data_IF_437747930442
#
_entry.id   IF_437747930442
#
_cell.length_a   1.000
_cell.length_b   1.000
_cell.length_c   1.000
_cell.angle_alpha   90.00
_cell.angle_beta   90.00
_cell.angle_gamma   90.00
#
_symmetry.space_group_name_H-M   'P 1'
#
loop_
_entity.id
_entity.type
_entity.pdbx_description
1 polymer ?
#
# COMPACT_ATOMS: atom_id res chain seq x y z
N UNK A 1 -18.11 -18.55 6.07
CA UNK A 1 -19.27 -18.19 5.30
C UNK A 1 -18.74 -17.80 3.91
N UNK A 2 -18.68 -17.99 2.84
CA UNK A 2 -18.70 -17.60 1.46
C UNK A 2 -18.02 -15.77 1.37
N UNK A 3 -18.85 -15.32 2.54
CA UNK A 3 -18.94 -13.72 2.56
C UNK A 3 -18.05 -13.41 3.22
N UNK A 4 -17.19 -13.77 4.19
CA UNK A 4 -16.12 -13.65 5.30
C UNK A 4 -14.75 -14.05 4.49
N UNK A 5 -14.30 -14.31 3.55
CA UNK A 5 -13.15 -14.79 2.69
C UNK A 5 -13.08 -13.20 2.27
N UNK A 6 -13.68 -12.93 1.16
CA UNK A 6 -13.58 -11.09 0.78
C UNK A 6 -13.04 -10.38 1.80
N UNK A 7 -13.80 -10.24 2.75
CA UNK A 7 -13.51 -8.98 3.90
C UNK A 7 -12.34 -9.09 4.76
N UNK A 8 -11.82 -10.57 4.70
CA UNK A 8 -10.44 -10.98 5.62
C UNK A 8 -9.42 -10.82 4.64
N UNK A 9 -9.56 -11.19 3.25
CA UNK A 9 -8.20 -10.45 2.45
C UNK A 9 -8.09 -9.08 2.15
N UNK A 10 -9.08 -8.53 1.89
CA UNK A 10 -9.26 -6.80 1.72
C UNK A 10 -8.96 -6.69 3.42
N UNK A 11 -8.66 -6.82 4.91
CA UNK A 11 -8.66 -6.64 5.85
C UNK A 11 -6.54 -6.78 5.63
N UNK A 12 -6.74 -7.90 5.14
CA UNK A 12 -4.97 -8.26 5.79
C UNK A 12 -4.29 -7.88 4.23
N UNK A 13 -4.81 -7.24 3.42
CA UNK A 13 -4.21 -5.96 2.45
C UNK A 13 -4.04 -4.87 3.48
N UNK A 14 -4.80 -4.48 3.81
CA UNK A 14 -4.89 -3.11 4.09
C UNK A 14 -4.11 -2.62 5.43
N UNK A 15 -3.46 -3.84 6.11
CA UNK A 15 -2.38 -4.14 6.58
C UNK A 15 -1.26 -4.31 6.68
N UNK A 16 -1.17 -4.97 5.42
CA UNK A 16 0.19 -5.42 4.68
C UNK A 16 0.17 -3.76 4.23
N UNK A 17 0.02 -3.16 3.53
CA UNK A 17 -0.32 -1.72 3.11
C UNK A 17 -0.01 -0.97 4.39
N UNK A 18 -0.70 -0.56 5.07
CA UNK A 18 -0.53 -0.12 6.74
C UNK A 18 0.88 0.22 6.97
N UNK A 19 1.66 -1.14 6.84
CA UNK A 19 2.99 -1.09 7.25
C UNK A 19 3.75 -0.97 6.47
N UNK A 20 3.61 -0.75 5.14
CA UNK A 20 4.08 -0.36 4.30
C UNK A 20 4.19 1.38 4.11
N UNK A 21 2.95 1.91 4.76
CA UNK A 21 2.85 3.10 4.68
C UNK A 21 3.59 3.94 5.82
N UNK A 22 3.89 3.16 6.78
CA UNK A 22 4.20 3.62 8.10
C UNK A 22 6.42 3.93 7.63
N UNK A 23 6.35 3.00 6.65
CA UNK A 23 7.76 3.28 6.36
C UNK A 23 7.69 4.74 5.06
N UNK A 24 7.04 5.06 4.39
CA UNK A 24 6.54 6.19 3.46
C UNK A 24 6.60 7.12 4.65
N UNK A 25 5.56 7.34 5.50
CA UNK A 25 5.33 8.18 6.64
C UNK A 25 6.87 8.71 7.11
N UNK A 26 7.55 7.67 7.85
CA UNK A 26 8.72 8.04 8.33
C UNK A 26 9.70 8.92 7.29
N UNK A 27 9.68 8.43 6.32
CA UNK A 27 10.35 9.35 5.30
C UNK A 27 10.21 10.71 5.13
N UNK A 28 8.94 10.85 4.97
CA UNK A 28 8.25 11.68 5.07
C UNK A 28 8.62 13.14 6.03
N UNK A 29 8.51 12.46 7.55
CA UNK A 29 8.91 12.94 8.40
C UNK A 29 10.60 13.13 8.75
N UNK A 30 11.28 12.50 8.48
CA UNK A 30 13.00 12.72 8.43
C UNK A 30 12.99 13.73 7.52
N UNK A 31 12.73 14.04 6.21
CA UNK A 31 12.74 14.72 5.61
C UNK A 31 12.19 16.33 6.22
N UNK A 32 11.18 15.97 6.52
CA UNK A 32 10.79 17.85 7.09
C UNK A 32 11.65 17.84 8.32
N UNK A 33 12.37 16.72 9.00
CA UNK A 33 12.92 17.15 10.63
C UNK A 33 14.45 17.80 10.39
N UNK A 34 15.03 17.01 8.49
CA UNK A 34 16.21 17.99 8.22
C UNK A 34 16.12 19.02 7.54
N UNK A 35 14.73 19.79 7.67
CA UNK A 35 14.55 21.10 7.05
C UNK A 35 14.24 20.73 5.55
N UNK A 36 14.25 19.72 4.95
CA UNK A 36 14.23 19.72 3.49
C UNK A 36 12.95 20.06 2.89
N UNK A 37 12.00 20.93 3.00
CA UNK A 37 10.65 21.38 2.74
C UNK A 37 10.47 21.04 1.33
N UNK A 38 11.18 21.03 0.36
CA UNK A 38 10.98 20.93 -1.26
C UNK A 38 11.04 19.00 -1.32
N UNK A 39 11.91 18.65 -0.83
CA UNK A 39 11.59 17.05 -0.19
C UNK A 39 10.82 16.71 -0.54
N UNK A 40 10.47 16.72 0.98
CA UNK A 40 9.41 16.62 2.02
C UNK A 40 7.98 16.81 1.17
N UNK A 41 7.66 18.26 0.79
CA UNK A 41 6.38 17.90 -0.18
C UNK A 41 6.45 17.23 -1.55
N UNK A 42 7.29 16.94 -2.16
CA UNK A 42 7.45 15.50 -3.56
C UNK A 42 7.29 14.07 -2.68
N UNK A 43 7.56 13.92 -1.78
CA UNK A 43 7.67 12.55 -1.27
C UNK A 43 6.04 12.72 -0.41
N UNK A 44 5.43 13.73 0.29
CA UNK A 44 3.65 13.85 0.22
C UNK A 44 2.54 13.99 -0.74
N UNK A 45 3.10 14.46 -1.77
CA UNK A 45 2.71 13.98 -3.37
C UNK A 45 2.44 12.83 -3.99
N UNK A 46 3.91 12.17 -3.72
CA UNK A 46 4.03 10.89 -4.52
C UNK A 46 3.39 9.90 -3.84
N UNK A 47 4.05 9.80 -2.56
CA UNK A 47 3.51 8.87 -1.65
C UNK A 47 1.23 8.74 -1.93
N UNK A 48 1.21 10.28 -1.82
CA UNK A 48 -0.43 10.27 -1.89
C UNK A 48 -1.23 9.67 -3.06
N UNK A 49 -0.23 9.51 -4.30
CA UNK A 49 -0.83 9.37 -5.54
C UNK A 49 -0.35 7.79 -5.23
N UNK A 50 0.76 7.35 -5.14
CA UNK A 50 0.85 6.11 -4.89
C UNK A 50 -0.29 5.38 -4.54
N UNK A 51 -0.40 5.54 -3.06
CA UNK A 51 -1.23 4.83 -2.15
C UNK A 51 -2.96 5.16 -2.26
N UNK A 52 -3.17 5.96 -3.61
CA UNK A 52 -4.09 6.46 -3.88
C UNK A 52 -4.82 4.64 -5.05
N UNK A 53 -3.10 4.72 -5.86
CA UNK A 53 -3.20 2.85 -6.19
C UNK A 53 -3.87 1.91 -6.02
N UNK A 54 -3.07 2.01 -4.09
CA UNK A 54 -2.64 1.04 -3.08
C UNK A 54 -4.23 0.50 -3.26
N UNK A 55 -5.17 0.94 -2.82
CA UNK A 55 -6.61 1.40 -2.29
C UNK A 55 -7.23 0.59 -3.62
N UNK A 56 -6.84 0.07 -4.61
CA UNK A 56 -7.57 -0.45 -5.78
C UNK A 56 -7.29 -2.19 -5.00
N UNK A 57 -6.62 -2.76 -4.66
CA UNK A 57 -5.95 -3.72 -4.34
C UNK A 57 -7.15 -4.29 -2.58
N UNK A 58 -7.20 -3.00 -2.15
CA UNK A 58 -8.14 -3.32 -1.16
C UNK A 58 -9.59 -3.86 -1.28
N UNK A 59 -10.05 -2.71 -2.44
CA UNK A 59 -11.11 -2.91 -3.17
C UNK A 59 -11.55 -4.31 -4.19
N UNK A 60 -10.58 -4.54 -4.44
CA UNK A 60 -10.55 -5.34 -5.81
C UNK A 60 -11.39 -6.44 -5.44
N UNK A 61 -10.86 -7.22 -4.00
CA UNK A 61 -11.03 -8.88 -3.12
C UNK A 61 -13.11 -8.21 -2.74
N UNK A 62 -12.97 -6.82 -2.06
CA UNK A 62 -14.11 -6.67 -1.63
C UNK A 62 -15.12 -6.12 -2.71
N UNK A 63 -14.89 -6.45 -4.27
CA UNK A 63 -16.16 -5.74 -5.33
C UNK A 63 -16.80 -7.31 -5.53
N UNK A 64 -16.19 -8.56 -5.12
CA UNK A 64 -16.78 -9.94 -5.41
C UNK A 64 -18.29 -10.08 -4.78
N UNK A 65 -18.23 -9.52 -3.39
CA UNK A 65 -19.23 -8.92 -2.38
C UNK A 65 -20.18 -7.97 -2.11
N UNK A 66 -21.58 -8.33 -0.90
CA UNK A 66 -22.15 -6.62 -0.99
C UNK A 66 -20.92 -5.57 0.12
N UNK A 67 -20.48 -4.70 -0.91
CA UNK A 67 -19.62 -3.98 -0.80
C UNK A 67 -20.10 -2.37 0.20
N UNK A 68 -19.58 -2.60 1.32
CA UNK A 68 -20.10 -1.18 2.39
C UNK A 68 -19.10 -0.26 1.83
N UNK A 69 -19.79 0.76 1.35
CA UNK A 69 -18.66 2.19 1.71
C UNK A 69 -17.98 2.50 2.93
N UNK A 70 -18.60 2.16 4.08
CA UNK A 70 -18.03 1.75 5.53
C UNK A 70 -16.82 1.28 5.74
N UNK A 71 -16.84 -0.25 5.20
CA UNK A 71 -15.98 -0.83 5.54
C UNK A 71 -14.56 -0.71 4.44
N UNK A 72 -15.20 0.30 3.36
CA UNK A 72 -13.72 0.57 2.63
C UNK A 72 -13.09 1.50 2.99
N UNK A 73 -14.33 2.53 3.85
CA UNK A 73 -13.14 3.76 4.84
C UNK A 73 -12.28 3.09 5.47
N UNK A 74 -12.89 2.15 7.09
CA UNK A 74 -12.07 1.88 8.05
C UNK A 74 -10.55 1.00 7.45
N UNK A 75 -10.95 0.28 6.30
CA UNK A 75 -9.66 -0.47 5.16
C UNK A 75 -8.65 0.78 4.76
N UNK A 76 -9.57 1.71 4.28
CA UNK A 76 -8.41 2.59 3.98
C UNK A 76 -7.78 3.73 5.40
N UNK A 77 -8.66 3.50 5.96
CA UNK A 77 -8.29 4.03 7.41
C UNK A 77 -6.77 3.56 8.14
N UNK A 78 -7.20 1.70 7.96
CA UNK A 78 -6.06 0.75 8.37
C UNK A 78 -4.61 0.91 7.59
N UNK A 79 -5.39 1.62 6.26
CA UNK A 79 -3.79 1.27 5.50
C UNK A 79 -3.04 2.92 5.57
N UNK A 80 -4.09 3.63 5.47
CA UNK A 80 -3.35 5.16 5.50
C UNK A 80 -2.91 5.75 6.96
N UNK A 81 -3.91 5.57 8.15
CA UNK A 81 -3.12 5.99 9.10
C UNK A 81 -1.84 5.42 9.53
N UNK A 82 -1.27 4.67 9.46
CA UNK A 82 0.10 4.57 9.62
C UNK A 82 1.36 5.45 9.15
N UNK A 83 0.98 5.98 7.95
CA UNK A 83 1.97 6.77 7.27
C UNK A 83 1.49 8.28 8.02
N UNK A 84 0.60 9.10 8.93
CA UNK A 84 0.35 9.72 9.81
C UNK A 84 1.52 9.66 10.72
N UNK A 85 1.37 8.26 11.46
CA UNK A 85 2.12 8.04 12.70
C UNK A 85 3.86 8.15 12.59
N UNK A 86 4.06 7.23 10.93
CA UNK A 86 5.68 7.05 10.68
C UNK A 86 6.03 8.55 10.13
N UNK A 87 5.26 9.26 10.13
CA UNK A 87 5.92 10.91 9.52
C UNK A 87 5.85 11.37 10.93
N UNK A 88 4.99 11.49 12.02
CA UNK A 88 5.30 11.99 13.41
C UNK A 88 6.89 11.36 14.14
N UNK A 89 7.11 9.72 13.98
CA UNK A 89 7.96 9.71 14.32
C UNK A 89 8.95 9.32 13.73
N UNK A 90 9.26 9.93 12.60
CA UNK A 90 10.28 10.33 11.71
C UNK A 90 10.41 11.89 11.83
N UNK A 91 9.98 12.52 12.01
CA UNK A 91 10.22 13.93 11.95
C UNK A 91 10.73 14.16 13.68
N UNK A 92 10.48 13.55 14.45
CA UNK A 92 10.41 13.99 15.66
C UNK A 92 12.08 12.96 16.43
N UNK A 93 12.46 11.74 16.19
CA UNK A 93 13.00 11.06 16.55
C UNK A 93 13.77 10.24 15.09
N UNK A 94 14.15 11.09 14.36
CA UNK A 94 15.00 10.42 13.20
C UNK A 94 16.15 9.61 13.38
N UNK A 95 16.46 8.30 13.19
CA UNK A 95 17.49 7.64 13.23
C UNK A 95 18.21 6.54 11.57
N UNK A 96 18.92 6.81 11.05
CA UNK A 96 19.18 6.14 9.76
C UNK A 96 18.96 4.53 10.33
N UNK A 97 18.98 4.45 11.14
CA UNK A 97 18.82 2.77 11.47
C UNK A 97 17.47 2.23 11.36
N UNK A 98 16.76 3.02 12.10
CA UNK A 98 15.37 2.73 12.23
C UNK A 98 14.77 3.13 10.89
N UNK A 99 14.98 4.28 10.11
CA UNK A 99 14.51 4.52 8.58
C UNK A 99 14.67 3.17 7.94
N UNK A 100 16.07 2.51 8.04
CA UNK A 100 15.90 1.33 7.22
C UNK A 100 15.52 -0.07 7.64
N UNK A 101 15.38 -0.13 8.42
CA UNK A 101 14.38 -1.48 9.57
C UNK A 101 13.16 -1.16 9.47
N UNK A 102 12.28 0.04 9.10
CA UNK A 102 11.21 0.11 9.02
C UNK A 102 10.79 0.31 7.62
N UNK A 103 11.65 0.38 6.69
CA UNK A 103 11.89 0.44 5.04
C UNK A 103 11.69 -1.05 5.03
N UNK A 104 12.61 -1.81 5.40
CA UNK A 104 12.47 -3.47 4.83
C UNK A 104 10.97 -4.12 5.82
N UNK A 105 10.76 -3.73 7.10
CA UNK A 105 9.77 -3.99 7.36
C UNK A 105 8.47 -3.95 6.01
N UNK A 106 8.56 -2.50 5.73
CA UNK A 106 7.46 -2.25 4.69
C UNK A 106 7.41 -2.71 3.38
N UNK A 107 8.75 -2.89 2.39
CA UNK A 107 9.27 -3.67 1.32
C UNK A 107 8.76 -5.44 1.93
N UNK A 108 8.92 -5.89 2.89
CA UNK A 108 8.71 -7.20 3.49
C UNK A 108 6.67 -7.61 3.42
N UNK A 109 6.67 -6.51 4.09
CA UNK A 109 4.78 -6.73 4.40
C UNK A 109 3.97 -6.53 2.39
N UNK A 110 4.62 -5.23 2.03
CA UNK A 110 4.13 -5.39 0.04
C UNK A 110 4.34 -6.61 -0.34
N UNK A 111 5.65 -7.10 -0.69
CA UNK A 111 5.64 -8.23 -0.49
C UNK A 111 5.23 -9.57 -0.36
N UNK A 112 4.53 -9.58 0.85
CA UNK A 112 3.51 -10.77 1.31
C UNK A 112 2.52 -10.07 1.11
N UNK A 113 1.90 -9.05 0.63
CA UNK A 113 0.22 -8.85 -0.15
C UNK A 113 0.43 -9.18 -1.24
N UNK A 114 1.78 -9.04 -2.03
CA UNK A 114 1.37 -9.63 -3.62
C UNK A 114 1.34 -11.33 -3.22
N UNK A 115 1.76 -11.90 -2.50
CA UNK A 115 2.10 -13.22 -2.32
C UNK A 115 -0.09 -13.33 -2.39
N UNK A 116 -0.59 -12.77 -1.35
CA UNK A 116 -1.50 -12.77 -0.58
C UNK A 116 -2.43 -12.35 -1.76
N UNK A 117 -2.78 -11.62 -2.55
CA UNK A 117 -3.14 -11.47 -4.33
C UNK A 117 -3.41 -12.61 -4.91
N UNK A 118 -1.88 -12.72 -5.04
CA UNK A 118 -1.43 -14.32 -6.52
C UNK A 118 -2.00 -15.12 -6.01
N UNK A 119 -2.28 -15.24 -4.64
CA UNK A 119 -3.03 -16.59 -3.52
C UNK A 119 -4.79 -16.44 -4.32
N UNK A 120 -4.59 -14.99 -4.10
CA UNK A 120 -6.48 -15.23 -4.28
C UNK A 120 -7.03 -15.21 -5.66
N UNK A 121 -6.12 -14.95 -6.68
CA UNK A 121 -6.29 -14.33 -8.00
C UNK A 121 -6.42 -16.51 -8.16
N UNK A 122 -5.38 -16.97 -7.61
CA UNK A 122 -5.18 -18.45 -8.00
C UNK A 122 -6.64 -19.15 -7.31
N UNK A 123 -7.30 -18.97 -6.22
CA UNK A 123 -7.82 -20.02 -5.76
C UNK A 123 -9.25 -19.55 -6.08
N UNK A 124 -9.65 -18.19 -6.49
CA UNK A 124 -11.36 -17.33 -6.74
C UNK A 124 -11.48 -16.68 -8.15
N UNK A 125 -10.48 -16.87 -8.37
CA UNK A 125 -10.32 -15.84 -10.04
C UNK A 125 -9.95 -16.82 -11.29
N UNK A 126 -9.11 -16.91 -12.38
CA UNK A 126 -8.67 -17.60 -13.08
C UNK A 126 -7.32 -18.68 -12.37
N UNK A 127 -7.60 -19.66 -12.40
CA UNK A 127 -6.07 -20.88 -11.83
C UNK A 127 -5.04 -20.22 -12.96
N UNK A 128 -5.47 -19.70 -13.87
CA UNK A 128 -4.07 -19.17 -14.77
C UNK A 128 -3.53 -18.04 -14.81
N UNK A 129 -2.63 -17.81 -13.92
CA UNK A 129 -1.92 -16.70 -13.79
C UNK A 129 -0.91 -15.85 -14.74
N UNK A 130 -1.01 -16.98 -16.17
CA UNK A 130 -0.57 -16.33 -17.01
C UNK A 130 -1.58 -15.79 -17.97
N UNK A 131 -2.51 -15.77 -17.66
CA UNK A 131 -3.91 -15.11 -18.64
C UNK A 131 -3.43 -13.89 -18.84
N UNK A 132 -3.86 -13.36 -20.46
CA UNK A 132 -3.51 -12.17 -20.92
C UNK A 132 -4.61 -10.98 -19.89
N UNK A 133 -5.02 -11.49 -18.99
CA UNK A 133 -5.81 -10.44 -18.02
C UNK A 133 -5.10 -9.93 -17.30
N UNK A 134 -4.46 -11.08 -16.43
CA UNK A 134 -3.38 -10.88 -15.45
C UNK A 134 -1.99 -10.29 -15.68
N UNK A 135 -1.59 -10.99 -17.03
CA UNK A 135 -0.53 -10.20 -17.40
C UNK A 135 -0.73 -8.77 -17.62
N UNK A 136 -1.68 -8.20 -18.41
CA UNK A 136 -2.36 -6.91 -18.70
C UNK A 136 -2.07 -6.55 -17.56
N UNK A 137 -2.81 -6.69 -16.68
CA UNK A 137 -2.86 -6.01 -15.28
C UNK A 137 -1.69 -5.59 -14.25
N UNK A 138 -0.52 -6.51 -14.67
CA UNK A 138 0.26 -6.22 -13.86
C UNK A 138 1.39 -4.96 -14.87
N UNK A 139 1.33 -5.23 -16.21
CA UNK A 139 2.08 -4.17 -17.15
C UNK A 139 1.35 -3.17 -16.89
N UNK A 140 0.18 -2.59 -16.56
CA UNK A 140 -0.61 -1.26 -16.51
C UNK A 140 -0.07 -0.65 -15.41
N UNK A 141 -0.34 -2.05 -14.55
CA UNK A 141 0.43 -1.49 -12.76
C UNK A 141 1.52 -1.01 -12.68
N UNK A 142 2.44 -1.89 -13.43
CA UNK A 142 3.88 -1.41 -13.87
C UNK A 142 4.09 -0.09 -14.31
N UNK A 143 3.09 0.17 -15.31
CA UNK A 143 3.45 1.44 -16.20
C UNK A 143 2.78 2.65 -14.81
N UNK A 144 1.59 2.64 -14.60
CA UNK A 144 1.40 3.01 -13.84
C UNK A 144 2.17 4.00 -12.44
N UNK A 145 3.03 2.67 -11.82
CA UNK A 145 4.63 3.31 -10.99
C UNK A 145 5.20 3.48 -11.32
N UNK A 146 5.71 3.00 -12.61
CA UNK A 146 6.70 4.00 -12.86
C UNK A 146 6.65 5.04 -13.52
N UNK A 147 5.33 5.90 -14.18
CA UNK A 147 5.23 7.23 -14.12
C UNK A 147 5.22 8.20 -12.82
N UNK A 148 3.95 7.31 -11.80
CA UNK A 148 4.07 7.47 -10.72
C UNK A 148 5.53 8.30 -10.01
N UNK A 149 6.58 7.40 -10.26
CA UNK A 149 7.76 7.56 -9.78
C UNK A 149 9.40 8.30 -10.77
N UNK A 150 8.19 8.85 -11.57
CA UNK A 150 9.01 9.70 -12.19
C UNK A 150 8.41 11.28 -12.19
N UNK A 151 7.09 11.36 -12.12
CA UNK A 151 6.24 12.48 -11.57
C UNK A 151 6.92 13.16 -10.48
N UNK A 152 7.12 12.30 -9.63
CA UNK A 152 7.15 12.11 -7.85
C UNK A 152 8.45 11.38 -7.56
#
# INVERSE_FOLDING_TARGET
SRMTKPVAIALMIAIGIGLHNFGEGLAIGAAIGLGSIAFSTFLIIGFALHNTTEGIAIAAPMSRGKTMIGKLAGFGMIAGAPAIFGAWVGGFVYSPFTSVLFLAIGAGAIFQVIITILKWIREEGDKNLSSAAVASGVAVGMLVMYLTSILV
#
